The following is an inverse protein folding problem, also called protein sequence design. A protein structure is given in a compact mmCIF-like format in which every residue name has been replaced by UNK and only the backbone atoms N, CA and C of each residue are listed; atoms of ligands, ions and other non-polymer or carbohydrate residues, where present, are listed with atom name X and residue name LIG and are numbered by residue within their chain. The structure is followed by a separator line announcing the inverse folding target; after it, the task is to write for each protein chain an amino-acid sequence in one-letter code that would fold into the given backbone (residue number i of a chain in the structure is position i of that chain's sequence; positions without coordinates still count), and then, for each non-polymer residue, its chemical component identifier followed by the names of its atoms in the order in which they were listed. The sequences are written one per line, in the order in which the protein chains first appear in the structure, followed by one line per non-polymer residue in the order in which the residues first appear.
data_IF_283153439955
#
_entry.id   IF_283153439955
#
_cell.length_a   1.000
_cell.length_b   1.000
_cell.length_c   1.000
_cell.angle_alpha   90.00
_cell.angle_beta   90.00
_cell.angle_gamma   90.00
#
_symmetry.space_group_name_H-M   'P 1'
#
loop_
_entity.id
_entity.type
_entity.pdbx_description
1 polymer ?
#
# COMPACT_ATOMS: atom_id res chain seq x y z
N UNK A 1 12.72 30.85 -12.56
CA UNK A 1 12.96 29.59 -11.64
C UNK A 1 11.43 28.51 -11.02
N UNK A 2 10.56 29.65 -10.65
CA UNK A 2 9.33 29.55 -9.78
C UNK A 2 8.49 28.21 -10.33
N UNK A 3 8.38 28.07 -11.84
CA UNK A 3 8.13 27.28 -12.59
C UNK A 3 8.56 25.48 -11.97
N UNK A 4 9.23 25.31 -11.87
CA UNK A 4 10.09 23.67 -11.51
C UNK A 4 9.66 23.97 -10.04
N UNK A 5 9.37 24.41 -9.03
CA UNK A 5 9.06 23.71 -7.85
C UNK A 5 7.35 24.09 -7.46
N UNK A 6 6.77 24.67 -8.76
CA UNK A 6 5.20 24.12 -8.65
C UNK A 6 5.30 22.68 -9.44
N UNK A 7 5.52 22.55 -9.99
CA UNK A 7 6.20 20.93 -10.49
C UNK A 7 6.42 19.91 -9.35
N UNK A 8 7.46 20.06 -8.98
CA UNK A 8 7.98 19.35 -7.97
C UNK A 8 6.86 19.27 -6.57
N UNK A 9 6.07 20.28 -6.24
CA UNK A 9 5.16 20.13 -4.91
C UNK A 9 3.95 19.17 -5.55
N UNK A 10 3.06 19.74 -7.09
CA UNK A 10 1.98 18.73 -7.12
C UNK A 10 2.96 17.38 -7.53
N UNK A 11 4.01 16.87 -7.85
CA UNK A 11 4.57 14.96 -7.94
C UNK A 11 4.83 14.87 -6.52
N UNK A 12 4.77 15.84 -5.02
CA UNK A 12 4.91 15.16 -4.16
C UNK A 12 3.70 14.98 -3.54
N UNK A 13 2.38 15.78 -3.85
CA UNK A 13 1.03 15.79 -3.63
C UNK A 13 0.40 14.55 -4.30
N UNK A 14 0.67 14.22 -5.51
CA UNK A 14 0.30 13.23 -6.24
C UNK A 14 0.75 11.79 -5.28
N UNK A 15 2.41 12.11 -5.38
CA UNK A 15 2.66 10.70 -4.57
C UNK A 15 1.91 10.57 -3.48
N UNK A 16 1.66 11.42 -2.44
CA UNK A 16 1.39 11.26 -1.15
C UNK A 16 -0.31 10.85 -1.34
N UNK A 17 -0.69 11.10 -2.44
CA UNK A 17 -2.54 10.85 -2.44
C UNK A 17 -2.32 9.29 -2.98
N UNK A 18 -1.41 9.09 -3.82
CA UNK A 18 -1.28 7.59 -4.18
C UNK A 18 -0.70 6.66 -3.39
N UNK A 19 -0.38 7.25 -1.99
CA UNK A 19 0.14 6.45 -0.77
C UNK A 19 -1.25 6.45 0.28
N UNK A 20 -1.97 7.25 0.38
CA UNK A 20 -3.16 7.14 0.91
C UNK A 20 -4.12 6.12 0.15
N UNK A 21 -4.72 6.19 -1.25
CA UNK A 21 -5.03 4.99 -1.94
C UNK A 21 -4.47 3.86 -2.25
N UNK A 22 -2.91 3.48 -1.88
CA UNK A 22 -2.46 2.54 -1.41
C UNK A 22 -3.05 1.88 -0.28
N UNK A 23 -2.78 2.47 0.69
CA UNK A 23 -3.59 2.07 2.43
C UNK A 23 -4.76 1.21 2.07
N UNK A 24 -5.53 2.59 1.64
CA UNK A 24 -6.74 2.43 1.70
C UNK A 24 -7.06 0.72 0.77
N UNK A 25 -6.78 0.63 -0.74
CA UNK A 25 -7.10 -0.55 -1.30
C UNK A 25 -5.64 -2.15 -0.58
N UNK A 26 -5.17 -1.70 -0.13
CA UNK A 26 -4.55 -2.70 0.99
C UNK A 26 -5.37 -3.06 1.78
N UNK A 27 -6.41 -2.02 2.84
CA UNK A 27 -6.98 -2.69 3.84
C UNK A 27 -8.54 -2.97 2.78
N UNK A 28 -8.99 -3.08 2.14
CA UNK A 28 -10.32 -3.69 1.43
C UNK A 28 -9.45 -4.72 0.70
N UNK A 29 -8.05 -5.01 -0.12
CA UNK A 29 -7.85 -6.55 -0.27
C UNK A 29 -7.60 -7.09 0.78
N UNK A 30 -7.01 -6.71 1.68
CA UNK A 30 -7.43 -7.92 3.07
C UNK A 30 -8.40 -8.51 3.55
N UNK A 31 -9.48 -7.25 3.49
CA UNK A 31 -10.93 -7.72 4.08
C UNK A 31 -11.47 -8.73 2.82
N UNK A 32 -11.42 -8.18 1.74
CA UNK A 32 -11.58 -9.26 0.54
C UNK A 32 -10.43 -10.66 0.54
N UNK A 33 -9.90 -10.68 0.74
CA UNK A 33 -8.96 -11.63 1.12
C UNK A 33 -9.60 -12.82 2.25
N UNK A 34 -9.62 -12.54 2.92
CA UNK A 34 -10.46 -12.96 4.69
C UNK A 34 -11.86 -13.37 3.90
N UNK A 35 -12.44 -12.45 3.41
CA UNK A 35 -13.87 -12.51 2.77
C UNK A 35 -14.13 -14.38 2.50
N UNK A 36 -13.13 -14.03 0.97
CA UNK A 36 -13.38 -15.21 -0.05
C UNK A 36 -12.45 -16.40 0.70
N UNK A 37 -11.56 -16.11 1.43
CA UNK A 37 -11.20 -17.49 2.26
C UNK A 37 -11.80 -18.09 3.29
N UNK A 38 -12.73 -17.28 3.56
CA UNK A 38 -13.86 -18.18 4.46
C UNK A 38 -15.20 -18.25 3.66
N UNK A 39 -15.25 -17.97 2.45
CA UNK A 39 -16.98 -18.33 1.85
C UNK A 39 -16.45 -19.16 0.43
N UNK A 40 -15.31 -18.82 0.44
CA UNK A 40 -14.36 -19.69 -0.74
C UNK A 40 -14.07 -21.48 -0.28
N UNK A 41 -13.94 -21.38 1.29
CA UNK A 41 -13.40 -22.45 1.75
C UNK A 41 -14.77 -23.49 1.15
N UNK A 42 -15.84 -22.81 1.68
CA UNK A 42 -17.25 -24.21 1.53
C UNK A 42 -17.63 -24.13 0.27
N UNK A 43 -17.27 -23.29 -0.79
CA UNK A 43 -17.55 -23.85 -2.07
C UNK A 43 -16.69 -25.02 -2.81
N UNK A 44 -15.23 -24.77 -2.33
CA UNK A 44 -14.65 -25.25 -2.97
C UNK A 44 -14.74 -26.78 -2.65
N UNK A 45 -14.82 -26.80 -1.13
CA UNK A 45 -14.35 -27.82 -0.46
C UNK A 45 -16.38 -29.29 -0.84
N UNK A 46 -17.09 -28.10 -1.13
CA UNK A 46 -18.23 -28.90 -1.95
C UNK A 46 -17.99 -28.94 -3.37
N UNK A 47 -17.64 -28.55 -3.96
CA UNK A 47 -16.77 -28.91 -5.34
C UNK A 47 -15.84 -29.95 -5.47
N UNK A 48 -15.08 -30.25 -5.26
CA UNK A 48 -13.93 -30.71 -5.24
C UNK A 48 -14.77 -32.50 -3.99
N UNK A 49 -15.37 -32.27 -3.54
CA UNK A 49 -16.16 -34.05 -2.87
C UNK A 49 -16.81 -34.17 -4.06
N UNK A 50 -17.54 -33.48 -5.42
CA UNK A 50 -18.51 -34.05 -6.16
C UNK A 50 -17.45 -34.57 -7.21
N UNK A 51 -16.06 -33.93 -7.18
CA UNK A 51 -14.93 -34.36 -8.38
C UNK A 51 -13.88 -35.57 -7.77
N UNK A 52 -14.10 -35.93 -6.52
CA UNK A 52 -13.36 -37.19 -6.25
C UNK A 52 -12.12 -36.74 -6.45
N UNK A 53 -11.33 -36.07 -6.09
CA UNK A 53 -9.99 -35.03 -6.02
C UNK A 53 -9.03 -35.69 -5.22
N UNK A 54 -9.09 -36.35 -4.53
CA UNK A 54 -8.33 -37.17 -3.38
C UNK A 54 -8.01 -36.23 -1.94
N UNK A 55 -8.49 -34.98 -2.16
CA UNK A 55 -8.36 -33.86 -1.16
C UNK A 55 -8.15 -34.00 -0.17
N UNK A 56 -7.87 -35.31 0.91
CA UNK A 56 -7.89 -35.01 2.19
C UNK A 56 -7.52 -34.05 3.11
N UNK A 57 -7.33 -33.85 4.18
CA UNK A 57 -8.21 -33.34 5.03
C UNK A 57 -8.25 -31.58 4.49
N UNK A 58 -9.02 -30.59 3.37
CA UNK A 58 -8.85 -29.99 2.87
C UNK A 58 -9.01 -28.30 3.78
N UNK A 59 -10.11 -28.65 4.47
CA UNK A 59 -10.88 -27.54 4.85
C UNK A 59 -9.54 -26.09 5.56
N UNK A 60 -9.01 -26.96 6.91
CA UNK A 60 -8.31 -26.53 7.89
C UNK A 60 -6.82 -26.00 6.89
N UNK A 61 -6.29 -26.46 6.36
CA UNK A 61 -5.21 -25.81 5.34
C UNK A 61 -5.15 -25.05 4.33
N UNK A 62 -6.38 -24.50 3.76
CA UNK A 62 -7.04 -23.78 2.92
C UNK A 62 -7.26 -22.42 3.91
N UNK A 63 -7.58 -22.33 4.53
CA UNK A 63 -8.18 -21.41 6.01
C UNK A 63 -6.36 -20.55 6.27
N UNK A 64 -5.82 -21.55 6.44
CA UNK A 64 -4.46 -21.77 7.12
C UNK A 64 -3.24 -20.76 5.39
N UNK A 65 -3.97 -21.40 4.68
CA UNK A 65 -2.87 -20.95 3.23
C UNK A 65 -3.22 -19.16 3.31
N UNK A 66 -4.72 -18.77 2.80
CA UNK A 66 -5.66 -17.90 2.95
C UNK A 66 -5.03 -17.09 3.50
N UNK A 67 -5.09 -17.46 4.96
CA UNK A 67 -4.46 -16.09 6.18
C UNK A 67 -3.14 -15.90 6.09
N UNK A 68 -2.29 -17.13 5.74
CA UNK A 68 -1.16 -16.58 5.32
C UNK A 68 -0.49 -15.52 4.22
N UNK A 69 -1.33 -15.76 3.51
CA UNK A 69 -1.23 -14.92 2.02
C UNK A 69 -1.88 -13.55 2.37
N UNK A 70 -3.06 -13.39 3.38
CA UNK A 70 -3.57 -12.29 3.64
C UNK A 70 -2.65 -11.37 4.51
N UNK A 71 -2.12 -11.90 5.23
CA UNK A 71 -0.94 -11.51 6.26
C UNK A 71 -0.02 -10.34 5.30
N UNK A 72 0.33 -11.72 4.32
CA UNK A 72 1.75 -11.23 3.77
C UNK A 72 1.25 -9.84 2.61
N UNK A 73 -0.04 -9.93 1.98
CA UNK A 73 -0.17 -8.75 1.46
C UNK A 73 -0.22 -7.58 2.19
N UNK A 74 -0.67 -7.72 3.24
CA UNK A 74 -1.30 -6.97 4.27
C UNK A 74 0.42 -6.21 4.24
N UNK A 75 1.06 -6.90 4.81
CA UNK A 75 2.89 -6.50 5.23
C UNK A 75 3.10 -5.29 3.91
N UNK A 76 3.33 -6.37 2.88
CA UNK A 76 3.67 -5.61 1.74
C UNK A 76 2.79 -4.32 1.28
N UNK A 77 1.65 -4.55 0.93
CA UNK A 77 0.73 -3.38 0.84
C UNK A 77 0.63 -2.64 1.59
N UNK A 78 0.92 -2.28 3.05
CA UNK A 78 1.63 -1.52 3.71
C UNK A 78 2.77 -0.62 3.59
N UNK A 79 3.93 -1.75 3.41
CA UNK A 79 5.49 -1.34 3.50
C UNK A 79 5.71 -0.62 2.06
N UNK A 80 4.71 -0.71 0.91
CA UNK A 80 4.75 0.11 -0.64
C UNK A 80 3.89 1.29 -0.17
N UNK A 81 2.96 1.46 0.22
CA UNK A 81 2.32 2.57 0.72
C UNK A 81 2.78 3.51 1.64
N UNK A 82 3.57 2.66 2.83
CA UNK A 82 3.83 3.83 3.83
C UNK A 82 5.56 4.41 2.64
N UNK A 83 6.12 3.47 1.95
CA UNK A 83 7.05 3.89 1.30
C UNK A 83 6.64 5.06 0.29
N UNK A 84 5.94 5.22 -0.45
CA UNK A 84 5.18 6.13 -1.22
C UNK A 84 4.89 7.08 -1.01
N UNK A 85 3.95 7.00 0.61
CA UNK A 85 3.98 8.40 1.57
C UNK A 85 5.20 8.85 1.60
N UNK A 86 6.19 8.42 2.97
CA UNK A 86 7.48 8.76 3.02
C UNK A 86 8.14 9.95 2.36
N UNK A 87 8.15 8.77 0.74
CA UNK A 87 9.04 10.23 -0.42
C UNK A 87 8.60 10.71 -0.80
N UNK A 88 6.85 10.76 -1.46
CA UNK A 88 5.82 12.24 -1.30
C UNK A 88 5.93 13.26 0.11
N UNK A 89 5.97 12.51 1.49
CA UNK A 89 6.84 13.99 2.01
C UNK A 89 8.25 14.66 2.13
N UNK A 90 8.78 13.74 2.01
CA UNK A 90 10.14 13.85 1.94
C UNK A 90 10.49 15.05 0.85
N UNK A 91 10.23 14.76 -0.58
CA UNK A 91 10.08 16.00 -1.30
C UNK A 91 9.53 16.98 -0.76
N UNK A 92 8.36 17.41 -0.13
CA UNK A 92 8.39 18.50 0.93
C UNK A 92 8.77 19.26 1.24
N UNK A 93 9.88 18.31 2.19
CA UNK A 93 10.66 18.81 3.13
C UNK A 93 11.61 19.13 2.36
N UNK A 94 12.40 18.59 1.33
CA UNK A 94 13.73 19.12 0.59
C UNK A 94 13.09 20.54 0.40
N UNK A 95 12.15 20.92 -0.30
CA UNK A 95 11.62 22.56 -0.80
C UNK A 95 11.43 23.14 0.10
N UNK A 96 11.07 23.04 1.30
CA UNK A 96 11.09 24.18 2.29
C UNK A 96 12.24 23.99 2.83
N UNK A 97 13.56 23.28 3.48
CA UNK A 97 14.94 23.42 3.60
C UNK A 97 15.33 24.05 2.17
N UNK A 98 14.86 23.94 1.07
CA UNK A 98 16.22 25.33 -0.03
C UNK A 98 15.09 26.24 0.16
N UNK A 99 13.71 26.92 0.47
CA UNK A 99 13.30 27.96 0.81
C UNK A 99 14.12 28.91 1.77
N UNK A 100 14.08 27.91 2.97
CA UNK A 100 14.80 28.54 4.06
C UNK A 100 16.54 28.86 3.94
N UNK A 101 17.05 27.62 3.16
CA UNK A 101 18.17 28.10 3.02
C UNK A 101 18.51 29.26 2.30
N UNK A 102 17.82 29.57 1.23
CA UNK A 102 17.98 30.81 0.16
C UNK A 102 17.39 32.14 1.08
N UNK A 103 16.24 31.99 1.62
CA UNK A 103 15.84 33.31 2.77
C UNK A 103 16.95 33.47 3.50
N UNK A 104 17.96 32.97 4.31
CA UNK A 104 19.09 32.97 5.06
C UNK A 104 20.53 33.66 4.64
N UNK A 105 20.70 32.77 3.09
CA UNK A 105 21.82 32.83 2.31
C UNK A 105 21.00 34.95 1.65
N UNK A 106 20.19 35.86 1.56
CA UNK A 106 19.84 36.55 0.88
C UNK A 106 19.34 37.86 2.31
N UNK A 107 19.21 37.30 3.59
CA UNK A 107 20.03 37.70 4.94
C UNK A 107 20.68 38.20 4.96
N UNK A 108 21.87 37.29 4.45
CA UNK A 108 23.31 37.34 4.94
C UNK A 108 24.38 38.46 3.92
N UNK A 109 23.64 38.91 2.68
CA UNK A 109 24.17 39.27 1.11
C UNK A 109 23.56 41.21 1.87
N UNK A 110 22.78 41.48 2.88
CA UNK A 110 22.46 42.27 2.77
C UNK A 110 22.92 43.35 4.49
#
# INVERSE_FOLDING_TARGET
MEKRYTLLRIIGTIYRILGIIGIVITILGSIGMCVVGFLGSTFISEYAAWIDLGFGPGEYVQVAISLIMAVGIFINGTAVSLASYAFGEGIHLLISLEKSARLTTRLIQT
#
